data_IF_257204874833
#
_entry.id   IF_257204874833
#
_cell.length_a   1.000
_cell.length_b   1.000
_cell.length_c   1.000
_cell.angle_alpha   90.00
_cell.angle_beta   90.00
_cell.angle_gamma   90.00
#
_symmetry.space_group_name_H-M   'P 1'
#
loop_
_entity.id
_entity.type
_entity.pdbx_description
1 polymer ?
#
# COMPACT_ATOMS: atom_id res chain seq x y z
N UNK A 1 29.30 2.85 9.89
CA UNK A 1 28.83 3.80 9.43
C UNK A 1 27.46 3.68 9.74
N UNK A 2 27.29 4.99 10.43
CA UNK A 2 26.17 5.20 11.14
C UNK A 2 24.98 6.78 11.06
N UNK A 3 26.26 7.87 9.77
CA UNK A 3 25.67 8.77 10.04
C UNK A 3 24.45 8.92 8.44
N UNK A 4 24.13 8.27 7.37
CA UNK A 4 23.43 8.25 6.38
C UNK A 4 21.99 8.09 7.07
N UNK A 5 21.49 6.64 7.83
CA UNK A 5 20.46 6.08 7.53
C UNK A 5 19.80 7.25 8.93
N UNK A 6 20.29 8.03 9.55
CA UNK A 6 20.03 9.30 10.53
C UNK A 6 19.19 10.72 10.10
N UNK A 7 19.86 10.42 8.58
CA UNK A 7 19.45 12.00 7.76
C UNK A 7 17.35 11.40 7.79
N UNK A 8 16.98 12.29 8.30
CA UNK A 8 15.67 12.61 8.67
C UNK A 8 15.11 13.10 7.57
N UNK A 9 15.12 13.83 6.53
CA UNK A 9 15.00 14.44 5.41
C UNK A 9 15.12 13.46 4.52
N UNK A 10 15.71 12.56 4.12
CA UNK A 10 15.94 10.97 3.37
C UNK A 10 14.88 10.10 3.47
N UNK A 11 15.06 9.45 5.26
CA UNK A 11 14.55 8.62 5.77
C UNK A 11 13.14 8.79 6.85
N UNK A 12 13.05 10.31 6.33
CA UNK A 12 12.06 10.62 7.47
C UNK A 12 11.70 10.61 8.82
N UNK A 13 11.37 11.68 9.42
CA UNK A 13 11.46 12.23 10.55
C UNK A 13 10.94 11.38 12.14
N UNK A 14 9.81 10.11 11.76
CA UNK A 14 8.68 9.72 12.50
C UNK A 14 9.84 8.77 12.80
N UNK A 15 10.25 7.92 14.01
CA UNK A 15 11.51 6.65 14.56
C UNK A 15 10.64 5.43 14.40
N UNK A 16 9.60 5.22 14.00
CA UNK A 16 8.33 3.92 14.04
C UNK A 16 9.83 3.26 13.14
N UNK A 17 10.08 2.30 13.60
CA UNK A 17 10.60 1.06 13.03
C UNK A 17 9.44 -0.17 12.22
N UNK A 18 10.23 -0.67 11.09
CA UNK A 18 9.12 -2.00 10.74
C UNK A 18 8.35 -1.99 10.33
N UNK A 19 7.43 -1.06 9.72
CA UNK A 19 6.34 -0.82 9.52
C UNK A 19 6.21 -1.15 7.86
N UNK A 20 5.63 -2.46 7.60
CA UNK A 20 5.17 -3.42 6.31
C UNK A 20 4.28 -2.98 5.69
N UNK A 21 3.47 -2.96 6.25
CA UNK A 21 2.29 -1.90 5.19
C UNK A 21 1.43 -1.01 6.15
N UNK A 22 0.62 -0.20 5.12
CA UNK A 22 0.17 0.96 5.52
C UNK A 22 -1.31 0.57 4.56
N UNK A 23 -2.70 0.82 5.44
CA UNK A 23 -3.92 0.53 4.63
C UNK A 23 -4.84 2.20 5.41
N UNK A 24 -6.14 2.14 4.15
CA UNK A 24 -7.20 2.77 4.78
C UNK A 24 -7.77 1.82 5.80
N UNK A 25 -8.36 2.52 7.12
CA UNK A 25 -9.07 1.88 7.82
C UNK A 25 -10.36 2.03 7.94
N UNK A 26 -11.53 2.28 9.14
CA UNK A 26 -12.73 2.75 9.11
C UNK A 26 -12.57 4.13 8.99
N UNK A 27 -13.76 4.66 8.56
CA UNK A 27 -13.29 6.53 8.15
C UNK A 27 -12.88 7.28 9.10
N UNK A 28 -11.56 7.70 8.92
CA UNK A 28 -10.88 8.85 9.61
C UNK A 28 -9.86 7.80 9.87
N UNK A 29 -9.46 6.35 9.75
CA UNK A 29 -8.06 5.80 9.96
C UNK A 29 -7.53 5.18 9.17
N UNK A 30 -5.90 4.85 9.17
CA UNK A 30 -5.42 3.87 8.90
C UNK A 30 -4.81 3.03 9.44
N UNK A 31 -4.45 1.56 8.92
CA UNK A 31 -4.43 0.47 9.82
C UNK A 31 -2.32 0.41 9.69
N UNK A 32 -1.84 0.52 10.08
CA UNK A 32 -0.55 0.46 10.28
C UNK A 32 0.21 -0.98 10.39
N UNK A 33 0.78 -1.70 9.72
CA UNK A 33 1.04 -3.14 10.24
C UNK A 33 2.69 -3.27 10.39
N UNK A 34 3.14 -3.68 11.12
CA UNK A 34 4.30 -4.23 11.86
C UNK A 34 5.01 -5.38 11.99
N UNK A 35 5.74 -5.64 11.90
CA UNK A 35 6.73 -7.29 11.74
C UNK A 35 7.74 -6.84 12.90
N UNK A 36 7.00 -7.75 13.91
CA UNK A 36 7.87 -7.68 15.08
C UNK A 36 9.05 -8.44 14.95
N UNK A 37 9.63 -8.84 15.89
CA UNK A 37 11.13 -9.73 16.17
C UNK A 37 11.38 -10.86 16.04
N UNK A 38 9.91 -11.66 16.63
CA UNK A 38 9.69 -12.80 16.66
C UNK A 38 8.93 -13.41 15.29
N UNK A 39 8.83 -12.66 14.21
CA UNK A 39 8.23 -12.92 13.08
C UNK A 39 6.89 -12.49 12.42
N UNK A 40 5.66 -12.10 14.13
CA UNK A 40 4.62 -11.40 14.05
C UNK A 40 4.35 -10.48 13.64
N UNK A 41 2.98 -10.35 13.29
CA UNK A 41 2.33 -9.29 12.68
C UNK A 41 1.52 -8.45 14.03
N UNK A 42 1.90 -6.87 14.14
CA UNK A 42 0.83 -6.06 14.82
C UNK A 42 0.19 -5.25 14.10
N UNK A 43 -1.12 -4.81 14.55
CA UNK A 43 -1.41 -3.45 13.38
C UNK A 43 -2.07 -2.53 14.25
N UNK A 44 -1.31 -1.07 14.33
CA UNK A 44 -2.45 0.11 15.20
C UNK A 44 -3.19 0.49 14.22
N UNK A 45 -4.25 1.01 14.72
CA UNK A 45 -5.02 1.85 14.26
C UNK A 45 -4.82 3.32 14.71
N UNK A 46 -4.53 4.30 13.89
CA UNK A 46 -4.17 5.80 13.99
C UNK A 46 -5.49 6.62 13.10
N UNK A 47 -5.08 8.04 13.77
CA UNK A 47 -6.14 8.88 12.78
C UNK A 47 -5.32 9.03 11.92
N UNK A 48 -6.21 9.65 10.83
CA UNK A 48 -6.00 9.71 9.43
C UNK A 48 -6.93 11.02 9.32
N UNK A 49 -5.27 12.60 8.66
CA UNK A 49 -5.71 13.37 8.70
C UNK A 49 -4.86 13.91 7.43
N UNK A 50 -6.32 13.74 6.37
CA UNK A 50 -5.27 14.12 4.68
C UNK A 50 -5.17 15.69 4.73
N UNK A 51 -4.65 16.02 3.55
CA UNK A 51 -4.49 17.30 3.24
C UNK A 51 -4.39 17.95 1.87
N UNK A 52 -4.46 19.10 1.64
CA UNK A 52 -3.66 19.49 0.48
C UNK A 52 -3.71 20.94 0.27
N UNK A 53 -2.76 21.66 -0.45
CA UNK A 53 -2.11 22.32 -0.47
C UNK A 53 -2.58 23.34 -1.31
N UNK A 54 -3.32 24.77 -0.75
CA UNK A 54 -4.03 25.57 -1.76
C UNK A 54 -3.52 26.85 -2.14
N UNK A 55 -4.27 27.69 -3.22
CA UNK A 55 -3.39 29.22 -3.11
C UNK A 55 -4.21 30.05 -2.48
N UNK A 56 -5.37 29.67 -1.69
CA UNK A 56 -6.12 30.50 -0.60
C UNK A 56 -6.91 29.81 0.45
N UNK A 57 -7.06 30.42 1.57
CA UNK A 57 -7.73 30.14 2.51
C UNK A 57 -9.08 29.70 2.37
N UNK A 58 -9.55 28.43 3.33
CA UNK A 58 -10.99 27.90 3.06
C UNK A 58 -12.28 28.69 4.52
N UNK A 59 -11.77 29.10 5.04
CA UNK A 59 -12.59 29.68 5.90
C UNK A 59 -14.25 30.23 5.64
N UNK A 60 -14.43 30.12 4.18
CA UNK A 60 -16.06 30.34 3.84
C UNK A 60 -16.65 28.55 3.63
N UNK A 61 -15.79 27.66 3.89
CA UNK A 61 -16.51 26.46 3.86
C UNK A 61 -16.17 25.94 5.25
N UNK A 62 -16.11 26.95 6.53
CA UNK A 62 -15.75 26.71 7.96
C UNK A 62 -15.06 25.55 8.10
N UNK A 63 -13.32 25.55 7.64
CA UNK A 63 -12.34 24.36 7.35
C UNK A 63 -11.27 25.14 8.04
N UNK A 64 -10.56 24.99 8.92
CA UNK A 64 -9.28 25.37 9.54
C UNK A 64 -8.48 25.36 8.16
N UNK A 65 -7.55 26.50 7.88
CA UNK A 65 -6.00 26.42 7.13
C UNK A 65 -5.02 26.91 7.65
N UNK A 66 -4.15 26.59 7.51
CA UNK A 66 -2.90 27.13 8.01
C UNK A 66 -2.07 27.29 6.94
N UNK A 67 -1.54 29.04 7.38
CA UNK A 67 -0.80 29.62 6.63
C UNK A 67 0.75 28.91 6.42
N UNK A 68 1.27 28.40 5.35
CA UNK A 68 2.13 28.58 5.45
C UNK A 68 2.90 29.08 5.41
N UNK A 69 4.90 29.37 5.83
CA UNK A 69 6.27 29.82 5.62
C UNK A 69 6.47 30.43 4.20
N UNK A 70 6.57 31.89 3.92
CA UNK A 70 6.70 31.62 2.42
C UNK A 70 5.85 32.36 1.48
N UNK A 71 6.04 33.05 0.51
CA UNK A 71 5.25 33.54 -0.52
C UNK A 71 4.93 32.69 -1.90
N UNK A 72 5.21 31.73 -1.99
CA UNK A 72 4.89 30.34 -3.01
C UNK A 72 3.70 30.37 -2.91
N UNK A 73 3.02 30.18 -4.21
CA UNK A 73 1.45 29.96 -4.44
C UNK A 73 0.76 29.26 -3.69
N UNK A 74 1.00 27.84 -3.48
CA UNK A 74 0.25 26.79 -2.68
C UNK A 74 0.67 27.06 -1.06
N UNK A 75 0.42 28.32 -0.34
CA UNK A 75 0.53 28.73 0.59
C UNK A 75 -0.10 28.82 1.80
N UNK A 76 -0.98 28.06 1.70
CA UNK A 76 -2.01 27.54 2.43
C UNK A 76 -2.07 25.72 2.38
N UNK A 77 -2.05 25.01 4.04
CA UNK A 77 -2.07 23.75 4.13
C UNK A 77 -3.65 23.42 4.93
N UNK A 78 -4.87 22.45 4.38
CA UNK A 78 -5.96 22.43 4.51
C UNK A 78 -5.92 21.11 5.18
N UNK A 79 -6.01 20.25 6.18
CA UNK A 79 -6.38 19.43 6.70
C UNK A 79 -8.03 18.87 7.04
N UNK A 80 -8.09 18.00 6.57
CA UNK A 80 -9.54 16.98 6.92
C UNK A 80 -9.43 15.82 7.28
N UNK A 81 -10.61 15.63 8.08
CA UNK A 81 -10.51 13.98 9.07
C UNK A 81 -11.02 12.76 8.04
N UNK A 82 -11.45 12.83 6.66
CA UNK A 82 -11.44 11.54 6.00
C UNK A 82 -10.57 11.74 4.40
N UNK A 83 -10.85 10.43 3.75
CA UNK A 83 -10.62 10.29 2.76
C UNK A 83 -11.39 11.00 1.65
N UNK A 84 -12.95 10.67 2.16
CA UNK A 84 -13.99 11.11 1.55
C UNK A 84 -14.41 12.93 1.82
N UNK A 85 -13.73 13.19 3.09
CA UNK A 85 -13.68 14.87 2.92
C UNK A 85 -12.56 15.43 2.19
N UNK A 86 -11.59 14.67 2.10
CA UNK A 86 -10.72 15.11 1.31
C UNK A 86 -11.18 15.38 -0.34
N UNK A 87 -11.81 14.28 -1.06
CA UNK A 87 -12.04 14.23 -2.38
C UNK A 87 -13.24 15.39 -2.65
N UNK A 88 -14.12 15.48 -1.27
CA UNK A 88 -15.50 16.78 -1.14
C UNK A 88 -14.61 17.69 -1.21
N UNK A 89 -13.71 18.10 -0.78
CA UNK A 89 -12.77 19.91 -0.48
C UNK A 89 -12.42 19.76 -1.77
N UNK A 90 -11.37 18.45 -2.38
CA UNK A 90 -11.28 18.95 -3.90
C UNK A 90 -11.67 19.47 -4.84
N UNK A 91 -13.42 18.68 -5.14
CA UNK A 91 -14.07 19.02 -5.98
C UNK A 91 -14.54 20.60 -5.76
N UNK A 92 -14.80 20.99 -4.22
CA UNK A 92 -15.59 22.22 -3.96
C UNK A 92 -14.74 22.82 -4.68
N UNK A 93 -13.05 22.86 -4.30
CA UNK A 93 -12.25 23.88 -4.34
C UNK A 93 -11.71 24.31 -6.21
N UNK A 94 -11.60 22.94 -6.63
CA UNK A 94 -12.02 23.17 -7.99
C UNK A 94 -13.14 23.67 -8.81
N UNK A 95 -14.37 23.64 -8.21
CA UNK A 95 -15.69 24.31 -8.69
C UNK A 95 -15.88 25.54 -8.15
N UNK A 96 -14.85 26.04 -7.07
CA UNK A 96 -15.03 27.35 -7.46
C UNK A 96 -13.86 28.49 -7.94
N UNK A 97 -12.92 27.62 -8.86
CA UNK A 97 -11.67 27.71 -9.29
C UNK A 97 -10.46 28.07 -8.74
N UNK A 98 -10.50 27.16 -7.35
CA UNK A 98 -8.72 27.64 -6.73
C UNK A 98 -8.06 26.77 -7.14
N UNK A 99 -7.13 27.01 -7.15
CA UNK A 99 -6.04 26.47 -7.31
C UNK A 99 -5.51 25.62 -6.17
N UNK A 100 -5.25 24.40 -6.51
CA UNK A 100 -4.44 23.41 -5.27
C UNK A 100 -3.66 22.41 -5.82
N UNK A 101 -2.94 21.89 -4.77
CA UNK A 101 -2.12 20.41 -5.12
C UNK A 101 -2.58 19.52 -4.07
N UNK A 102 -2.84 17.85 -4.50
CA UNK A 102 -2.98 17.18 -3.44
C UNK A 102 -2.10 15.75 -4.06
N UNK A 103 -1.71 15.14 -3.19
CA UNK A 103 -1.33 13.92 -3.64
C UNK A 103 -2.53 12.55 -3.88
N UNK A 104 -2.63 12.06 -4.72
CA UNK A 104 -3.47 11.32 -5.49
C UNK A 104 -3.61 9.67 -4.63
N UNK A 105 -2.88 9.08 -3.77
CA UNK A 105 -3.05 8.20 -2.84
C UNK A 105 -2.69 8.80 -1.21
N UNK A 106 -3.76 7.78 -0.76
CA UNK A 106 -4.66 7.76 0.98
C UNK A 106 -3.16 7.83 1.49
N UNK A 107 -2.41 7.01 0.91
CA UNK A 107 -1.24 6.06 2.19
C UNK A 107 0.24 7.53 1.94
N UNK A 108 0.08 7.83 0.80
CA UNK A 108 1.18 8.83 0.25
C UNK A 108 1.11 10.20 1.29
N UNK A 109 -0.47 10.58 1.30
CA UNK A 109 -0.58 11.49 2.42
C UNK A 109 -0.20 11.19 3.98
N UNK A 110 -0.51 10.19 4.23
CA UNK A 110 -0.81 9.84 5.84
C UNK A 110 1.62 9.53 6.44
N UNK A 111 1.55 8.76 4.93
CA UNK A 111 3.41 8.89 5.02
C UNK A 111 4.24 10.53 5.13
N UNK A 112 3.50 11.10 4.78
CA UNK A 112 4.03 12.54 4.16
C UNK A 112 3.56 13.45 5.17
N UNK A 113 2.46 13.40 6.01
CA UNK A 113 2.17 14.19 7.20
C UNK A 113 3.07 13.74 8.43
N UNK A 114 3.10 12.10 8.28
CA UNK A 114 3.31 11.72 9.89
C UNK A 114 5.12 11.81 9.98
N UNK A 115 5.49 11.87 8.74
CA UNK A 115 7.66 11.45 8.33
C UNK A 115 7.32 10.24 8.62
N UNK A 116 6.89 9.31 8.87
CA UNK A 116 7.01 7.72 8.66
C UNK A 116 7.34 7.06 7.36
N UNK A 117 8.12 5.82 7.29
CA UNK A 117 8.41 5.37 5.98
C UNK A 117 8.59 4.22 6.11
N UNK A 118 8.56 3.25 4.98
CA UNK A 118 8.12 1.71 5.45
C UNK A 118 9.56 0.95 5.29
N UNK A 119 9.79 0.44 6.27
CA UNK A 119 10.70 -0.80 6.50
C UNK A 119 11.96 -0.09 6.94
N UNK A 120 11.55 1.33 7.87
CA UNK A 120 12.72 1.69 8.46
C UNK A 120 13.62 0.91 9.40
N UNK A 121 15.09 0.69 9.86
CA UNK A 121 15.24 0.06 10.87
C UNK A 121 14.80 -1.55 10.49
N UNK A 122 14.46 -1.74 9.35
CA UNK A 122 14.17 -3.49 9.32
C UNK A 122 15.04 -3.71 8.24
N UNK A 123 15.83 -5.33 9.03
CA UNK A 123 16.70 -5.79 7.90
C UNK A 123 16.17 -6.28 6.76
N UNK A 124 16.87 -6.59 5.71
CA UNK A 124 16.16 -7.08 4.27
C UNK A 124 16.15 -8.56 4.08
N UNK A 125 17.17 -9.28 5.02
CA UNK A 125 16.98 -11.03 5.46
C UNK A 125 16.08 -10.92 6.79
N UNK A 126 15.28 -10.50 7.47
CA UNK A 126 14.24 -10.29 8.02
C UNK A 126 12.55 -10.01 7.02
N UNK A 127 12.70 -9.32 5.97
CA UNK A 127 11.73 -9.44 5.13
C UNK A 127 11.14 -10.54 4.66
N UNK A 128 9.63 -10.86 5.03
CA UNK A 128 9.44 -11.66 4.36
C UNK A 128 9.15 -11.52 2.68
N UNK A 129 9.43 -11.94 2.06
CA UNK A 129 9.48 -11.70 0.74
C UNK A 129 8.67 -13.04 -0.21
N UNK A 130 7.88 -13.67 -0.63
CA UNK A 130 7.25 -14.34 -1.69
C UNK A 130 7.00 -13.93 -2.83
N UNK A 131 7.35 -14.87 -3.37
CA UNK A 131 7.86 -14.68 -5.40
C UNK A 131 6.77 -15.69 -6.07
N UNK A 132 5.77 -15.14 -6.98
CA UNK A 132 4.49 -15.74 -7.20
C UNK A 132 5.03 -15.97 -9.09
N UNK A 133 4.48 -16.82 -9.81
CA UNK A 133 4.18 -17.18 -11.03
C UNK A 133 3.07 -17.79 -11.15
N UNK A 134 2.57 -17.61 -12.61
CA UNK A 134 1.50 -18.50 -13.09
C UNK A 134 1.36 -18.96 -14.31
N UNK A 135 1.51 -19.80 -14.81
CA UNK A 135 1.26 -20.46 -16.46
C UNK A 135 -0.54 -20.67 -16.57
N UNK A 136 -0.81 -20.68 -17.91
CA UNK A 136 -2.15 -20.74 -18.35
C UNK A 136 -1.49 -21.84 -19.74
N UNK A 137 -2.67 -21.99 -20.05
CA UNK A 137 -2.92 -22.70 -21.43
C UNK A 137 -3.47 -21.04 -22.37
N UNK A 138 -2.49 -21.24 -23.59
CA UNK A 138 -2.68 -20.56 -24.42
C UNK A 138 -3.73 -20.82 -25.92
N UNK A 139 -3.97 -22.04 -25.75
CA UNK A 139 -4.86 -22.61 -26.90
C UNK A 139 -6.42 -23.42 -26.42
N UNK A 140 -7.34 -21.85 -26.58
CA UNK A 140 -8.43 -22.36 -26.71
C UNK A 140 -9.34 -21.67 -26.75
N UNK A 141 -10.54 -21.61 -26.16
CA UNK A 141 -12.02 -20.66 -26.13
C UNK A 141 -12.26 -20.24 -24.16
N UNK A 142 -11.17 -20.77 -23.55
CA UNK A 142 -10.73 -20.49 -22.11
C UNK A 142 -9.86 -20.40 -21.62
N UNK A 143 -8.95 -19.49 -21.30
CA UNK A 143 -7.94 -18.61 -20.72
C UNK A 143 -8.00 -19.72 -19.13
N UNK A 144 -7.21 -20.94 -19.13
CA UNK A 144 -7.37 -21.35 -17.93
C UNK A 144 -5.64 -21.59 -16.99
N UNK A 145 -5.95 -21.66 -15.38
CA UNK A 145 -4.77 -21.90 -15.00
C UNK A 145 -4.08 -23.06 -15.53
N UNK A 146 -2.79 -23.25 -15.77
CA UNK A 146 -2.15 -24.57 -15.73
C UNK A 146 -1.79 -24.76 -14.30
N UNK A 147 -0.69 -23.98 -13.69
CA UNK A 147 0.03 -23.79 -12.18
C UNK A 147 0.19 -22.89 -11.38
N UNK A 148 0.36 -22.83 -10.55
CA UNK A 148 0.99 -21.27 -9.87
C UNK A 148 1.91 -22.45 -9.18
N UNK A 149 3.17 -21.38 -9.36
CA UNK A 149 4.60 -21.74 -8.74
C UNK A 149 4.74 -20.66 -7.61
N UNK A 150 5.24 -20.99 -6.44
CA UNK A 150 5.58 -19.71 -5.06
C UNK A 150 6.88 -20.51 -4.90
N UNK A 151 7.77 -19.22 -4.20
CA UNK A 151 8.84 -19.29 -3.43
C UNK A 151 8.72 -18.54 -2.50
N UNK A 152 9.55 -18.29 -1.09
CA UNK A 152 9.58 -17.25 -0.61
C UNK A 152 11.38 -17.37 -0.24
N UNK A 153 11.52 -15.93 0.70
CA UNK A 153 13.15 -15.99 1.09
C UNK A 153 14.20 -16.77 2.25
N UNK A 154 12.99 -18.15 2.26
CA UNK A 154 13.70 -19.04 3.40
C UNK A 154 13.90 -19.97 2.73
N UNK A 155 13.63 -20.31 1.21
CA UNK A 155 13.90 -21.35 0.55
C UNK A 155 12.82 -22.28 0.27
N UNK A 156 11.69 -21.95 0.87
CA UNK A 156 10.28 -22.90 0.64
C UNK A 156 9.72 -22.32 -0.50
N UNK A 157 9.17 -23.74 -1.28
CA UNK A 157 8.73 -24.10 -2.27
C UNK A 157 7.44 -25.00 -2.80
N UNK A 158 6.86 -24.21 -3.90
CA UNK A 158 5.63 -24.66 -3.62
C UNK A 158 5.22 -24.68 -5.23
N UNK A 159 4.70 -25.87 -6.09
CA UNK A 159 4.08 -26.18 -7.56
C UNK A 159 2.39 -26.55 -7.29
N UNK A 160 1.46 -25.58 -7.37
CA UNK A 160 0.29 -26.11 -7.27
C UNK A 160 0.01 -26.62 -8.75
N UNK A 161 -0.18 -27.51 -9.43
CA UNK A 161 -0.45 -27.69 -10.64
C UNK A 161 -2.57 -28.32 -11.07
N UNK A 162 -2.87 -27.82 -11.47
CA UNK A 162 -4.28 -27.70 -12.06
C UNK A 162 -4.40 -29.09 -13.16
N UNK A 163 -5.54 -29.90 -12.75
CA UNK A 163 -5.69 -30.97 -13.19
C UNK A 163 -6.79 -30.68 -14.75
N UNK A 164 -6.30 -30.69 -15.57
CA UNK A 164 -6.68 -30.76 -17.26
C UNK A 164 -8.09 -31.78 -17.08
N UNK A 165 -8.20 -32.50 -16.83
CA UNK A 165 -9.38 -33.59 -16.58
C UNK A 165 -10.38 -32.89 -15.86
N UNK A 166 -10.06 -31.97 -14.94
CA UNK A 166 -10.93 -31.37 -13.84
C UNK A 166 -10.76 -30.06 -13.57
N UNK A 167 -10.96 -29.21 -15.03
CA UNK A 167 -10.35 -27.85 -14.92
C UNK A 167 -10.57 -26.89 -13.80
N UNK A 168 -11.80 -26.80 -13.88
CA UNK A 168 -13.14 -25.78 -13.17
C UNK A 168 -12.74 -26.01 -11.61
N UNK A 169 -13.01 -27.51 -11.24
CA UNK A 169 -12.60 -27.49 -10.11
C UNK A 169 -11.36 -27.57 -9.12
N UNK A 170 -10.50 -28.04 -9.97
CA UNK A 170 -8.72 -28.21 -10.10
C UNK A 170 -8.15 -26.53 -10.03
N UNK A 171 -8.61 -26.11 -10.52
CA UNK A 171 -8.05 -24.56 -10.69
C UNK A 171 -8.92 -23.88 -9.56
N UNK A 172 -10.17 -24.20 -8.85
CA UNK A 172 -10.59 -23.66 -7.89
C UNK A 172 -10.23 -23.87 -6.74
N UNK A 173 -9.73 -25.10 -6.51
CA UNK A 173 -8.91 -25.73 -5.78
C UNK A 173 -7.50 -24.99 -5.35
N UNK A 174 -7.07 -24.81 -6.55
CA UNK A 174 -5.41 -23.96 -6.54
C UNK A 174 -5.58 -22.45 -6.58
N UNK A 175 -6.55 -21.31 -6.34
CA UNK A 175 -7.04 -20.25 -5.95
C UNK A 175 -7.17 -20.56 -4.39
N UNK A 176 -7.77 -21.46 -3.92
CA UNK A 176 -7.60 -21.86 -2.99
C UNK A 176 -7.13 -22.34 -2.31
N UNK A 177 -5.97 -23.04 -2.59
CA UNK A 177 -4.14 -23.40 -1.91
C UNK A 177 -3.84 -22.17 -1.93
N UNK A 178 -3.65 -21.31 -2.99
CA UNK A 178 -2.87 -20.09 -3.03
C UNK A 178 -2.76 -19.44 -1.60
N UNK A 179 -4.70 -18.99 -1.64
CA UNK A 179 -4.74 -17.79 -0.67
C UNK A 179 -4.69 -18.10 0.83
N UNK A 180 -4.49 -19.13 0.82
CA UNK A 180 -4.47 -20.02 2.17
C UNK A 180 -2.92 -19.93 2.50
N UNK A 181 -1.68 -20.23 1.14
CA UNK A 181 -0.28 -20.38 1.86
C UNK A 181 0.05 -18.88 1.99
N UNK A 182 -1.00 -17.55 0.87
CA UNK A 182 -0.23 -16.77 1.18
C UNK A 182 -0.85 -15.90 2.84
N UNK A 183 -1.82 -16.75 2.72
CA UNK A 183 -2.06 -16.40 4.65
C UNK A 183 -1.37 -16.95 5.56
N UNK A 184 -1.24 -18.15 5.39
CA UNK A 184 -0.22 -18.65 6.81
C UNK A 184 1.62 -18.45 6.36
N UNK A 185 2.06 -17.84 5.26
CA UNK A 185 3.10 -17.27 5.33
C UNK A 185 3.46 -15.81 5.40
N UNK A 186 2.14 -14.86 5.25
CA UNK A 186 1.90 -13.38 5.77
C UNK A 186 3.29 -12.78 5.09
N UNK A 187 3.33 -12.58 4.07
CA UNK A 187 4.47 -12.49 3.44
C UNK A 187 4.51 -10.38 3.26
N UNK A 188 5.48 -9.81 3.75
CA UNK A 188 5.83 -8.27 3.48
C UNK A 188 5.16 -8.39 2.21
N UNK A 189 5.97 -8.50 1.02
CA UNK A 189 6.14 -8.26 -0.05
C UNK A 189 6.16 -9.48 -0.89
N UNK A 190 4.89 -9.23 -1.94
CA UNK A 190 4.99 -10.50 -2.89
C UNK A 190 5.66 -10.45 -4.20
N UNK A 191 6.56 -10.29 -5.05
CA UNK A 191 7.21 -10.10 -5.98
C UNK A 191 7.18 -11.55 -7.12
N UNK A 192 7.27 -10.77 -8.17
CA UNK A 192 7.51 -11.77 -9.36
C UNK A 192 7.62 -11.00 -10.94
N UNK A 193 7.67 -11.92 -11.95
CA UNK A 193 8.12 -11.35 -13.47
C UNK A 193 7.01 -11.51 -14.04
N UNK A 194 6.57 -9.97 -14.61
CA UNK A 194 5.04 -9.46 -15.27
C UNK A 194 3.98 -9.58 -13.95
N UNK A 195 4.30 -9.77 -12.65
CA UNK A 195 3.44 -9.74 -12.03
C UNK A 195 1.70 -9.11 -11.88
N UNK A 196 1.99 -7.83 -12.48
CA UNK A 196 0.75 -7.15 -12.67
C UNK A 196 0.17 -6.99 -13.87
N UNK A 197 1.23 -7.33 -14.76
CA UNK A 197 0.93 -7.38 -16.34
C UNK A 197 0.07 -8.62 -16.68
N UNK A 198 -0.06 -9.64 -15.66
CA UNK A 198 -0.09 -10.91 -16.35
C UNK A 198 -0.40 -11.92 -15.32
N UNK A 199 0.13 -12.30 -13.86
CA UNK A 199 -0.25 -13.13 -12.95
C UNK A 199 -1.12 -12.41 -12.19
N UNK A 200 -1.43 -11.20 -11.56
CA UNK A 200 -2.37 -10.92 -10.77
C UNK A 200 -3.94 -11.05 -11.40
N UNK A 201 -3.84 -10.01 -12.95
CA UNK A 201 -4.91 -10.15 -13.27
C UNK A 201 -5.43 -11.33 -13.87
N UNK A 202 -4.63 -12.36 -13.95
CA UNK A 202 -5.46 -13.90 -14.06
C UNK A 202 -6.18 -14.81 -12.82
N UNK A 203 -5.74 -13.73 -11.56
CA UNK A 203 -6.02 -14.50 -10.31
C UNK A 203 -7.21 -13.94 -9.70
N UNK A 204 -7.47 -12.52 -10.39
CA UNK A 204 -8.44 -11.79 -9.47
C UNK A 204 -9.82 -11.29 -10.27
#
# INVERSE_FOLDING_TARGET
>A
MVEFEKNTMLFGADPTPRIVAIELGETGTVKVHRREKDGSTTTDVEPFHPFVWADSDVVDLGIEAEKLKGDLKFGWLITVDSWKELISLRNGLKNAGRDFFALTDPIQHYLTATGRTLFKDFPFDELKRMQLEVLSFSEGEADHIMSIALSDNTGWEEVIIVDAKKTEESERSAIKRLTSLIKARDPDVIEGHNLFRFDLPYLV
#
